data_IF_319770024343
#
_entry.id   IF_319770024343
#
_cell.length_a   1.000
_cell.length_b   1.000
_cell.length_c   1.000
_cell.angle_alpha   90.00
_cell.angle_beta   90.00
_cell.angle_gamma   90.00
#
_symmetry.space_group_name_H-M   'P 1'
#
loop_
_entity.id
_entity.type
_entity.pdbx_description
1 polymer ?
#
# COMPACT_ATOMS: atom_id res chain seq x y z
N UNK A 1 32.15 -27.86 -14.20
CA UNK A 1 30.51 -28.36 -15.05
C UNK A 1 30.44 -27.32 -14.66
N UNK A 2 30.43 -25.98 -15.49
CA UNK A 2 29.76 -24.66 -15.37
C UNK A 2 28.02 -24.44 -15.71
N UNK A 3 27.78 -24.08 -14.41
CA UNK A 3 26.15 -23.84 -15.03
C UNK A 3 25.88 -22.75 -15.05
N UNK A 4 25.13 -22.56 -16.28
CA UNK A 4 25.02 -20.76 -16.81
C UNK A 4 23.71 -20.52 -15.61
N UNK A 5 24.03 -19.10 -15.53
CA UNK A 5 23.30 -17.80 -15.13
C UNK A 5 22.22 -17.57 -15.98
N UNK A 6 21.05 -17.66 -16.43
CA UNK A 6 19.84 -17.21 -17.58
C UNK A 6 19.57 -15.64 -17.08
N UNK A 7 20.06 -14.99 -17.29
CA UNK A 7 19.39 -13.77 -17.75
C UNK A 7 18.35 -13.47 -17.81
N UNK A 8 17.23 -12.97 -16.86
CA UNK A 8 15.89 -12.08 -16.86
C UNK A 8 15.54 -10.72 -17.55
N UNK A 9 15.12 -10.89 -18.54
CA UNK A 9 14.48 -9.85 -19.26
C UNK A 9 13.40 -8.58 -18.65
N UNK A 10 13.51 -7.37 -18.28
CA UNK A 10 12.81 -5.89 -17.94
C UNK A 10 11.53 -5.89 -18.91
N UNK A 11 10.53 -6.29 -18.22
CA UNK A 11 9.16 -5.73 -18.73
C UNK A 11 9.17 -4.31 -19.28
N UNK A 12 9.02 -3.98 -20.67
CA UNK A 12 9.01 -2.65 -21.15
C UNK A 12 7.56 -1.77 -20.77
N UNK A 13 7.70 -0.54 -21.04
CA UNK A 13 6.40 -0.13 -21.23
C UNK A 13 6.08 -0.23 -22.23
N UNK A 14 4.43 -0.32 -22.15
CA UNK A 14 3.25 -0.12 -23.31
C UNK A 14 3.03 1.48 -23.65
N UNK A 15 3.36 1.82 -24.34
CA UNK A 15 3.05 3.17 -25.36
C UNK A 15 2.07 2.41 -26.90
N UNK A 16 0.69 2.93 -26.21
CA UNK A 16 -0.25 3.09 -27.45
C UNK A 16 -0.57 4.06 -28.11
N UNK A 17 0.12 4.30 -29.71
CA UNK A 17 -0.34 5.45 -30.50
C UNK A 17 -1.46 4.78 -31.42
N UNK A 18 -2.37 5.81 -31.20
CA UNK A 18 -3.63 5.86 -31.58
C UNK A 18 -3.46 6.74 -33.42
N UNK A 19 -3.73 5.66 -34.40
CA UNK A 19 -4.03 5.63 -35.63
C UNK A 19 -5.10 6.48 -36.22
N UNK A 20 -4.78 7.59 -36.77
CA UNK A 20 -6.15 8.48 -37.06
C UNK A 20 -6.79 7.57 -38.56
N UNK A 21 -8.06 7.24 -39.10
CA UNK A 21 -8.32 7.23 -40.18
C UNK A 21 -9.69 7.73 -40.37
N UNK A 22 -9.58 8.74 -41.52
CA UNK A 22 -10.96 9.24 -41.73
C UNK A 22 -11.98 8.73 -42.76
N UNK A 23 -13.04 8.77 -43.28
CA UNK A 23 -13.92 8.93 -43.66
C UNK A 23 -14.64 10.19 -44.14
N UNK A 24 -14.82 10.30 -45.15
CA UNK A 24 -15.86 11.40 -46.44
C UNK A 24 -17.15 11.67 -46.25
N UNK A 25 -17.95 13.06 -46.54
CA UNK A 25 -18.72 13.65 -46.59
C UNK A 25 -19.90 13.02 -47.81
N UNK A 26 -21.29 12.90 -47.07
CA UNK A 26 -22.12 12.71 -48.32
C UNK A 26 -23.46 13.31 -47.58
N UNK A 27 -23.43 14.54 -48.33
CA UNK A 27 -24.82 14.96 -48.87
C UNK A 27 -26.12 15.11 -47.81
N UNK A 28 -26.88 16.22 -47.94
CA UNK A 28 -27.96 16.96 -46.99
C UNK A 28 -29.20 16.55 -47.89
N UNK A 29 -30.34 16.59 -46.81
CA UNK A 29 -31.49 16.61 -47.02
C UNK A 29 -32.29 17.12 -45.74
N UNK A 30 -32.88 18.43 -45.85
CA UNK A 30 -33.96 19.17 -45.36
C UNK A 30 -35.44 18.45 -45.15
N UNK A 31 -35.54 18.57 -43.96
CA UNK A 31 -36.93 18.03 -43.29
C UNK A 31 -37.04 18.63 -42.18
N UNK A 32 -37.72 19.70 -42.19
CA UNK A 32 -38.88 20.55 -41.16
C UNK A 32 -39.31 19.62 -40.53
N UNK A 33 -39.39 19.80 -38.84
CA UNK A 33 -40.35 19.13 -37.87
C UNK A 33 -40.30 19.58 -36.15
N UNK A 34 -40.77 20.24 -35.43
CA UNK A 34 -41.22 21.58 -34.79
C UNK A 34 -40.00 21.53 -33.47
N UNK A 35 -40.82 22.80 -32.99
CA UNK A 35 -39.84 23.15 -31.76
C UNK A 35 -40.49 22.94 -30.86
N UNK A 36 -39.63 21.73 -30.01
CA UNK A 36 -39.73 21.39 -28.71
C UNK A 36 -38.68 22.37 -28.23
N UNK A 37 -39.51 23.06 -26.94
CA UNK A 37 -38.86 23.84 -25.93
C UNK A 37 -38.30 22.87 -24.80
N UNK A 38 -36.86 22.78 -25.38
CA UNK A 38 -36.30 21.71 -24.37
C UNK A 38 -35.68 23.18 -22.94
N UNK A 39 -36.19 23.25 -21.58
CA UNK A 39 -35.36 23.30 -20.58
C UNK A 39 -34.02 23.29 -20.41
N UNK A 40 -32.92 23.39 -20.71
CA UNK A 40 -31.87 23.75 -20.70
C UNK A 40 -31.39 23.97 -19.69
N UNK A 41 -32.07 23.74 -18.35
CA UNK A 41 -31.21 23.86 -17.27
C UNK A 41 -29.60 23.79 -17.04
N UNK A 42 -29.08 25.71 -17.49
CA UNK A 42 -28.15 25.56 -17.33
C UNK A 42 -26.72 25.31 -16.58
N UNK A 43 -26.79 23.72 -16.00
CA UNK A 43 -25.58 23.37 -15.17
C UNK A 43 -24.31 24.16 -15.35
N UNK A 44 -24.49 25.17 -14.91
CA UNK A 44 -23.05 26.31 -14.62
C UNK A 44 -21.96 25.27 -14.30
N UNK A 45 -20.98 25.24 -14.55
CA UNK A 45 -19.45 24.17 -14.27
C UNK A 45 -19.22 25.26 -12.93
N UNK A 46 -19.06 25.03 -11.42
CA UNK A 46 -18.86 26.25 -10.52
C UNK A 46 -17.67 26.40 -10.86
N UNK A 47 -17.61 28.04 -10.64
CA UNK A 47 -16.58 29.19 -10.94
C UNK A 47 -15.32 28.21 -9.57
N UNK A 48 -14.04 28.57 -10.14
CA UNK A 48 -12.95 28.06 -9.14
C UNK A 48 -13.28 28.00 -7.20
N UNK A 49 -13.99 29.40 -7.15
CA UNK A 49 -13.97 29.74 -5.28
C UNK A 49 -15.31 28.44 -5.16
N UNK A 50 -16.36 28.61 -6.14
CA UNK A 50 -17.20 27.18 -5.60
C UNK A 50 -16.65 26.20 -5.45
N UNK A 51 -15.73 25.41 -6.69
CA UNK A 51 -15.12 24.10 -6.63
C UNK A 51 -14.35 23.98 -5.33
N UNK A 52 -13.34 24.98 -4.80
CA UNK A 52 -12.47 25.02 -3.79
C UNK A 52 -13.20 25.08 -2.41
N UNK A 53 -14.38 25.88 -2.62
CA UNK A 53 -15.21 25.85 -1.22
C UNK A 53 -16.15 24.46 -0.51
N UNK A 54 -16.06 23.88 -1.81
CA UNK A 54 -17.06 22.16 -2.17
C UNK A 54 -15.67 21.26 -1.69
N UNK A 55 -14.62 21.41 -2.31
CA UNK A 55 -13.82 20.99 -1.87
C UNK A 55 -13.41 20.82 -0.56
N UNK A 56 -13.05 21.98 0.28
CA UNK A 56 -12.98 22.24 1.29
C UNK A 56 -14.50 20.79 2.45
N UNK A 57 -15.33 21.69 2.26
CA UNK A 57 -16.40 20.51 2.64
C UNK A 57 -16.87 19.64 2.96
N UNK A 58 -16.59 18.91 1.72
CA UNK A 58 -16.11 16.89 1.61
C UNK A 58 -14.75 16.92 2.48
N UNK A 59 -13.71 17.39 2.31
CA UNK A 59 -12.58 17.37 3.08
C UNK A 59 -12.66 17.41 4.50
N UNK A 60 -13.84 18.53 4.95
CA UNK A 60 -14.18 18.41 6.26
C UNK A 60 -15.10 17.60 6.96
N UNK A 61 -16.10 17.07 5.63
CA UNK A 61 -16.87 15.85 6.13
C UNK A 61 -15.88 14.01 6.41
N UNK A 62 -15.32 14.30 5.68
CA UNK A 62 -13.86 13.05 5.60
C UNK A 62 -13.75 13.22 7.11
N UNK A 63 -13.11 14.41 7.57
CA UNK A 63 -12.28 14.63 8.83
C UNK A 63 -13.05 13.80 9.62
N UNK A 64 -14.74 13.97 9.29
CA UNK A 64 -15.68 13.51 11.14
C UNK A 64 -15.16 12.19 11.29
N UNK A 65 -14.98 11.90 9.96
CA UNK A 65 -14.23 10.01 10.14
C UNK A 65 -13.56 9.27 10.86
N UNK A 66 -12.53 10.03 11.37
CA UNK A 66 -11.33 10.19 11.92
C UNK A 66 -11.32 10.60 13.56
N UNK A 67 -10.80 9.60 14.51
CA UNK A 67 -10.06 9.18 14.51
C UNK A 67 -11.50 7.82 14.06
N UNK A 68 -11.09 7.21 13.83
CA UNK A 68 -12.19 5.55 14.14
C UNK A 68 -12.22 4.78 14.89
N UNK A 69 -13.49 4.70 15.63
CA UNK A 69 -13.82 4.34 16.92
C UNK A 69 -13.74 2.51 17.05
N UNK A 70 -12.80 2.16 17.43
CA UNK A 70 -11.91 1.00 17.84
C UNK A 70 -11.70 0.56 19.11
N UNK A 71 -11.00 -0.92 19.30
CA UNK A 71 -11.28 -1.68 20.50
C UNK A 71 -9.64 -0.90 21.08
N UNK A 72 -9.99 -0.99 22.39
CA UNK A 72 -9.04 -0.63 23.38
C UNK A 72 -7.72 -1.16 22.83
N UNK A 73 -6.56 -0.61 22.34
CA UNK A 73 -5.38 -1.11 21.92
C UNK A 73 -4.51 -2.12 23.42
N UNK A 74 -4.00 -2.97 23.16
CA UNK A 74 -3.51 -4.34 24.24
C UNK A 74 -2.41 -4.02 24.77
N UNK A 75 -1.70 -3.63 25.85
CA UNK A 75 -0.56 -3.54 26.19
C UNK A 75 0.38 -3.87 25.00
N UNK A 76 1.60 -3.25 24.70
CA UNK A 76 2.65 -2.93 23.84
C UNK A 76 1.88 -2.91 21.92
N UNK A 77 1.12 -2.29 22.49
CA UNK A 77 0.57 -1.38 20.69
C UNK A 77 1.61 -0.74 20.74
N UNK A 78 1.38 -0.03 19.57
CA UNK A 78 2.29 0.59 19.03
C UNK A 78 1.82 1.76 18.24
N UNK A 79 0.65 1.83 17.26
CA UNK A 79 -0.38 2.96 17.40
C UNK A 79 -1.32 3.41 18.25
N UNK A 80 -1.40 4.93 17.84
CA UNK A 80 -1.04 5.91 17.69
C UNK A 80 0.23 6.52 18.07
N UNK A 81 0.76 5.87 19.25
CA UNK A 81 1.72 6.63 20.16
C UNK A 81 3.21 7.13 19.11
N UNK A 82 3.28 5.67 18.30
CA UNK A 82 4.57 6.08 17.92
C UNK A 82 4.46 6.14 15.74
N UNK A 83 4.99 6.55 15.40
CA UNK A 83 5.32 6.43 14.02
C UNK A 83 6.21 5.98 13.48
N UNK A 84 5.74 4.77 12.45
CA UNK A 84 6.85 3.76 11.93
C UNK A 84 7.36 4.04 10.75
N UNK A 85 8.89 3.94 10.48
CA UNK A 85 9.39 4.32 9.32
C UNK A 85 9.83 3.68 8.58
N UNK A 86 9.57 2.57 7.71
CA UNK A 86 10.02 1.54 6.93
C UNK A 86 10.53 1.79 5.80
N UNK A 87 11.76 0.75 5.39
CA UNK A 87 12.30 0.42 4.60
C UNK A 87 11.85 -0.81 3.34
N UNK A 88 11.10 -0.60 2.50
CA UNK A 88 10.72 -1.89 1.90
C UNK A 88 11.49 -2.64 1.00
N UNK A 89 11.43 -3.79 0.45
CA UNK A 89 11.84 -4.33 -0.46
C UNK A 89 12.46 -5.93 -0.26
N UNK A 90 12.92 -6.61 -1.62
CA UNK A 90 13.39 -7.47 -1.14
C UNK A 90 15.25 -7.98 -1.38
N UNK A 91 15.99 -8.09 -0.68
CA UNK A 91 17.35 -8.02 -1.17
C UNK A 91 18.09 -8.85 -1.89
N UNK A 92 16.84 -9.77 -2.68
CA UNK A 92 17.43 -10.80 -3.67
C UNK A 92 17.60 -9.89 -5.19
N UNK A 93 16.97 -8.56 -5.27
CA UNK A 93 16.73 -7.98 -6.04
C UNK A 93 16.63 -5.98 -5.98
N UNK A 94 17.62 -5.43 -6.69
CA UNK A 94 17.93 -3.91 -7.07
C UNK A 94 17.06 -3.26 -7.61
N UNK A 95 16.09 -3.95 -8.20
CA UNK A 95 14.53 -3.46 -8.59
C UNK A 95 13.52 -3.35 -8.04
N UNK A 96 13.43 -4.53 -6.56
CA UNK A 96 12.22 -4.48 -5.92
C UNK A 96 12.27 -4.09 -4.53
N UNK A 97 12.75 -2.20 -4.23
CA UNK A 97 12.83 -1.75 -3.13
C UNK A 97 14.31 -1.14 -2.71
N UNK A 98 14.17 -0.47 -1.41
CA UNK A 98 15.25 -0.05 -1.05
C UNK A 98 16.34 -1.11 -0.15
N UNK A 99 15.19 -2.55 0.07
CA UNK A 99 16.13 -3.75 0.96
C UNK A 99 17.32 -4.12 0.25
N UNK A 100 17.07 -3.61 -1.08
CA UNK A 100 17.64 -4.78 -2.16
C UNK A 100 18.70 -3.86 -3.07
N UNK A 101 18.44 -2.92 -3.42
CA UNK A 101 19.10 -1.64 -3.59
C UNK A 101 20.46 -0.86 -3.18
N UNK A 102 20.69 -1.18 -2.20
CA UNK A 102 21.94 -0.76 -1.51
C UNK A 102 22.65 -1.94 -0.95
N UNK A 103 23.65 -1.82 -0.29
CA UNK A 103 24.47 -2.60 0.47
C UNK A 103 24.35 -2.43 1.64
N UNK A 104 23.78 -3.25 3.07
CA UNK A 104 23.14 -3.54 3.73
C UNK A 104 22.90 -2.47 5.26
N UNK A 105 24.39 -2.27 5.44
CA UNK A 105 25.13 -1.09 6.17
C UNK A 105 25.14 0.90 5.80
N UNK A 106 25.18 0.94 4.12
CA UNK A 106 24.50 1.86 3.31
C UNK A 106 22.93 2.59 3.65
N UNK A 107 21.90 1.34 3.49
CA UNK A 107 20.67 0.99 3.77
C UNK A 107 20.35 1.44 4.82
N UNK A 108 20.91 0.90 6.26
CA UNK A 108 20.59 1.09 7.46
C UNK A 108 21.16 2.43 7.61
N UNK A 109 21.98 3.49 7.91
CA UNK A 109 22.68 4.32 7.77
C UNK A 109 21.49 5.58 6.96
N UNK A 110 21.14 5.06 5.52
CA UNK A 110 20.04 5.33 5.15
C UNK A 110 18.69 5.86 5.83
N UNK A 111 18.46 4.72 6.19
CA UNK A 111 17.24 4.63 7.72
C UNK A 111 17.30 5.40 8.73
N UNK A 112 18.59 5.65 9.41
CA UNK A 112 18.97 6.12 10.44
C UNK A 112 18.74 7.52 9.99
N UNK A 113 19.00 8.43 8.76
CA UNK A 113 18.94 9.14 8.43
C UNK A 113 17.13 10.15 8.16
N UNK A 114 16.56 9.27 7.76
CA UNK A 114 14.95 9.33 7.51
C UNK A 114 14.26 9.27 8.77
N UNK A 115 14.62 8.44 9.84
CA UNK A 115 14.21 8.35 11.53
C UNK A 115 14.37 9.99 11.91
N UNK A 116 15.66 10.55 11.72
CA UNK A 116 15.90 11.75 12.55
C UNK A 116 15.20 12.76 11.64
N UNK A 117 14.92 13.31 10.62
CA UNK A 117 14.36 13.42 9.44
C UNK A 117 12.52 13.87 9.95
N UNK A 118 11.89 12.56 10.44
CA UNK A 118 10.73 12.45 10.73
C UNK A 118 10.28 12.84 12.07
N UNK A 119 11.38 12.48 13.37
CA UNK A 119 11.48 12.97 14.25
C UNK A 119 11.92 14.43 14.62
N UNK A 120 12.36 15.04 13.28
CA UNK A 120 12.64 16.88 13.47
C UNK A 120 11.48 17.41 13.24
N UNK A 121 10.50 16.51 11.82
CA UNK A 121 9.65 17.34 11.74
C UNK A 121 8.13 17.41 12.22
N UNK A 122 8.31 15.93 13.22
CA UNK A 122 6.60 16.21 13.96
C UNK A 122 7.67 15.06 15.60
N UNK A 123 8.31 16.08 16.64
CA UNK A 123 8.76 15.61 17.36
C UNK A 123 7.93 15.10 18.74
N UNK A 124 6.50 15.67 18.32
CA UNK A 124 5.65 14.96 19.22
C UNK A 124 4.99 13.75 19.27
N UNK A 125 5.76 13.08 18.04
CA UNK A 125 5.73 11.60 17.56
C UNK A 125 6.68 11.09 17.49
N UNK A 126 7.25 10.25 18.64
CA UNK A 126 8.30 9.65 18.25
C UNK A 126 8.78 8.71 17.14
N UNK A 127 9.38 8.08 16.67
CA UNK A 127 9.38 7.22 15.51
C UNK A 127 10.42 5.80 15.93
N UNK A 128 9.28 5.03 15.39
CA UNK A 128 9.79 3.40 15.39
C UNK A 128 10.60 2.87 13.87
N UNK A 129 11.69 2.43 13.12
CA UNK A 129 12.41 1.78 12.38
C UNK A 129 11.16 0.82 12.18
N UNK A 130 11.59 0.02 10.82
CA UNK A 130 10.77 -1.28 10.26
C UNK A 130 11.80 -1.10 9.34
N UNK A 131 12.44 -2.54 9.17
CA UNK A 131 12.43 -3.09 7.46
C UNK A 131 11.32 -4.15 6.82
N UNK A 132 10.40 -3.76 6.04
CA UNK A 132 9.48 -4.32 5.32
C UNK A 132 9.84 -5.22 3.95
N UNK A 133 10.11 -6.76 4.66
CA UNK A 133 10.40 -7.46 3.63
C UNK A 133 9.11 -8.38 2.67
N UNK A 134 9.21 -8.38 1.24
CA UNK A 134 8.67 -9.35 0.74
C UNK A 134 9.09 -10.65 0.80
N UNK A 135 7.99 -10.88 1.53
CA UNK A 135 8.19 -12.56 1.87
C UNK A 135 7.85 -13.84 1.15
N UNK A 136 6.53 -13.47 0.05
CA UNK A 136 5.66 -13.70 -1.05
C UNK A 136 5.90 -12.81 -1.74
N UNK A 137 6.51 -13.34 -3.16
CA UNK A 137 6.56 -12.17 -4.41
C UNK A 137 5.90 -13.01 -5.13
N UNK A 138 5.09 -11.74 -6.12
CA UNK A 138 4.14 -12.45 -7.19
C UNK A 138 4.97 -12.17 -8.07
N UNK A 139 4.84 -13.37 -9.13
CA UNK A 139 5.64 -13.87 -10.21
C UNK A 139 4.83 -13.54 -11.55
N UNK A 140 5.29 -13.01 -12.72
CA UNK A 140 4.85 -12.74 -13.96
C UNK A 140 4.61 -14.59 -14.43
N UNK A 141 5.54 -15.35 -13.90
CA UNK A 141 5.42 -16.54 -14.65
C UNK A 141 5.38 -17.73 -13.60
N UNK A 142 4.33 -18.58 -14.15
CA UNK A 142 3.50 -19.77 -12.96
C UNK A 142 4.90 -20.17 -12.23
N UNK A 143 4.57 -20.58 -10.86
CA UNK A 143 5.43 -21.72 -10.35
C UNK A 143 5.55 -23.50 -10.85
N UNK A 144 5.71 -23.95 -10.34
CA UNK A 144 5.39 -25.80 -10.63
C UNK A 144 3.86 -25.97 -9.89
N UNK A 145 3.47 -24.93 -9.19
CA UNK A 145 2.35 -25.33 -8.47
C UNK A 145 1.31 -24.09 -9.38
N UNK A 146 1.06 -23.70 -10.40
CA UNK A 146 0.61 -22.91 -11.22
C UNK A 146 0.84 -21.40 -10.32
N UNK A 147 0.84 -21.25 -9.33
CA UNK A 147 0.12 -19.95 -8.33
C UNK A 147 0.87 -18.33 -8.28
N UNK A 148 1.82 -18.60 -9.59
CA UNK A 148 2.72 -17.24 -9.76
C UNK A 148 2.77 -16.80 -8.50
N UNK A 149 3.70 -17.41 -7.80
CA UNK A 149 4.40 -16.77 -6.44
C UNK A 149 5.58 -17.48 -5.72
N UNK A 150 6.47 -16.56 -6.00
CA UNK A 150 7.79 -17.00 -5.12
C UNK A 150 7.79 -17.23 -3.59
N UNK A 151 8.26 -18.07 -2.67
CA UNK A 151 8.17 -17.80 -1.55
C UNK A 151 9.61 -17.57 -0.79
N UNK A 152 10.40 -16.59 -0.25
CA UNK A 152 11.45 -16.34 0.01
C UNK A 152 12.17 -17.51 1.37
N UNK A 153 13.08 -17.94 1.13
CA UNK A 153 13.46 -18.81 2.49
C UNK A 153 14.01 -18.44 3.59
N UNK A 154 13.74 -19.08 4.87
CA UNK A 154 14.04 -19.06 6.25
C UNK A 154 15.24 -17.84 6.51
N UNK A 155 16.31 -18.30 5.96
CA UNK A 155 17.45 -17.62 6.05
C UNK A 155 17.61 -16.43 5.40
N UNK A 156 16.82 -16.14 3.97
CA UNK A 156 16.37 -14.36 3.66
C UNK A 156 15.84 -13.65 5.14
N UNK A 157 14.95 -14.31 5.62
CA UNK A 157 13.72 -14.14 6.92
C UNK A 157 14.54 -13.34 8.08
N UNK A 158 15.17 -14.86 8.33
CA UNK A 158 16.18 -14.28 9.32
C UNK A 158 17.40 -12.98 8.85
N UNK A 159 18.22 -13.31 8.09
CA UNK A 159 19.27 -12.26 7.09
C UNK A 159 18.33 -10.73 7.94
N UNK A 160 17.32 -10.60 7.16
CA UNK A 160 16.46 -9.47 7.76
C UNK A 160 16.32 -9.03 9.15
N UNK A 161 16.00 -10.32 9.47
CA UNK A 161 16.03 -9.98 11.07
C UNK A 161 17.13 -9.54 11.95
N UNK A 162 18.02 -10.12 11.79
CA UNK A 162 19.28 -9.34 12.23
C UNK A 162 19.76 -7.92 11.82
N UNK A 163 19.29 -7.63 10.59
CA UNK A 163 19.40 -5.98 9.92
C UNK A 163 18.76 -5.30 11.04
N UNK A 164 17.57 -5.58 11.15
CA UNK A 164 16.74 -5.10 12.11
C UNK A 164 17.13 -5.25 13.76
N UNK A 165 17.34 -5.85 14.34
CA UNK A 165 17.80 -6.21 15.64
C UNK A 165 19.24 -4.92 15.84
N UNK A 166 19.96 -5.06 14.76
CA UNK A 166 20.83 -4.10 14.80
C UNK A 166 20.31 -2.04 14.59
N UNK A 167 19.26 -1.95 14.94
CA UNK A 167 18.38 -0.86 15.10
C UNK A 167 17.15 -0.61 15.74
N UNK A 168 16.74 -2.00 16.74
CA UNK A 168 15.97 -2.45 17.54
C UNK A 168 14.46 -2.45 16.57
N UNK A 169 14.61 -2.65 15.43
CA UNK A 169 13.64 -2.09 14.25
C UNK A 169 12.32 -3.71 14.17
N UNK A 170 11.23 -2.92 13.65
CA UNK A 170 10.22 -4.06 13.45
C UNK A 170 10.92 -4.42 11.84
N UNK A 171 9.94 -5.50 12.01
CA UNK A 171 9.76 -6.79 10.74
C UNK A 171 8.72 -6.84 10.52
N UNK A 172 7.93 -5.98 9.18
CA UNK A 172 6.57 -6.96 8.04
C UNK A 172 7.45 -7.65 6.66
N UNK A 173 6.29 -8.86 7.07
CA UNK A 173 6.43 -9.85 5.93
C UNK A 173 5.45 -9.80 5.04
N UNK A 174 6.04 -9.19 4.02
CA UNK A 174 4.69 -8.44 3.00
C UNK A 174 4.66 -9.81 2.23
N UNK A 175 3.26 -9.97 1.88
CA UNK A 175 2.52 -11.29 1.31
C UNK A 175 1.82 -10.84 0.02
N UNK A 176 2.64 -10.75 -1.21
CA UNK A 176 1.94 -10.95 -2.84
C UNK A 176 1.41 -12.41 -3.15
N UNK A 177 -0.03 -12.89 -2.92
CA UNK A 177 -0.15 -14.21 -3.03
C UNK A 177 -0.64 -14.72 -4.50
N UNK A 178 -0.45 -13.97 -5.41
CA UNK A 178 -0.23 -14.35 -6.90
C UNK A 178 -1.78 -15.05 -6.85
N UNK A 179 -1.85 -16.42 -7.59
CA UNK A 179 -2.92 -17.35 -7.55
C UNK A 179 -2.92 -18.36 -6.19
N UNK A 180 -2.32 -17.92 -5.24
CA UNK A 180 -2.88 -18.50 -3.92
C UNK A 180 -3.52 -17.37 -3.15
N UNK A 181 -3.75 -17.92 -2.04
CA UNK A 181 -4.24 -16.85 -1.25
C UNK A 181 -3.73 -16.78 0.63
N UNK A 182 -4.76 -15.94 1.34
CA UNK A 182 -3.68 -15.77 2.54
C UNK A 182 -4.02 -17.32 3.42
N UNK A 183 -5.15 -18.24 3.41
CA UNK A 183 -4.80 -18.98 3.97
C UNK A 183 -3.60 -20.34 3.80
N UNK A 184 -3.35 -19.99 2.66
CA UNK A 184 -2.18 -21.07 2.01
C UNK A 184 -0.67 -20.68 2.10
N UNK A 185 -0.78 -19.16 2.63
CA UNK A 185 0.46 -18.89 2.70
C UNK A 185 1.06 -18.26 4.53
N UNK A 186 -0.02 -17.42 4.71
CA UNK A 186 0.21 -17.14 6.47
C UNK A 186 0.68 -18.08 7.27
N UNK A 187 -0.05 -19.20 7.50
CA UNK A 187 0.56 -20.23 8.51
C UNK A 187 2.13 -20.39 8.41
N UNK A 188 2.69 -20.40 6.94
CA UNK A 188 4.30 -20.98 6.47
C UNK A 188 4.93 -19.50 7.66
N UNK A 189 4.63 -18.28 7.98
CA UNK A 189 5.28 -17.38 8.71
C UNK A 189 4.48 -17.56 9.73
N UNK A 190 3.83 -18.11 10.37
CA UNK A 190 4.09 -17.88 12.00
C UNK A 190 4.99 -18.33 12.73
N UNK A 191 5.49 -19.05 12.45
CA UNK A 191 7.01 -19.14 13.40
C UNK A 191 7.66 -17.95 13.62
N UNK A 192 7.48 -16.87 12.20
CA UNK A 192 8.47 -15.71 12.90
C UNK A 192 7.35 -14.80 13.23
N UNK A 193 6.18 -14.55 13.05
CA UNK A 193 5.23 -13.91 13.27
C UNK A 193 5.01 -14.16 14.58
N UNK A 194 4.90 -15.27 15.58
CA UNK A 194 5.26 -15.03 16.64
C UNK A 194 6.59 -14.13 17.82
N UNK A 195 7.22 -14.01 16.40
CA UNK A 195 8.34 -13.09 17.84
C UNK A 195 7.70 -11.54 17.59
N UNK A 196 7.64 -10.64 19.05
CA UNK A 196 7.21 -9.69 19.21
C UNK A 196 7.57 -8.64 18.20
N UNK A 197 8.54 -8.40 17.56
CA UNK A 197 8.80 -7.41 16.38
C UNK A 197 8.48 -7.92 14.94
N UNK A 198 7.61 -9.05 14.68
CA UNK A 198 7.41 -9.22 13.05
C UNK A 198 6.10 -8.97 13.24
N UNK A 199 5.65 -8.51 12.13
CA UNK A 199 4.50 -8.00 12.02
C UNK A 199 4.36 -8.39 10.15
N UNK A 200 2.75 -8.04 9.66
CA UNK A 200 2.15 -8.39 8.25
C UNK A 200 1.98 -7.52 7.43
N UNK A 201 2.55 -7.67 5.92
CA UNK A 201 1.87 -6.96 5.27
C UNK A 201 1.21 -7.73 4.27
N UNK A 202 -0.06 -7.14 3.68
CA UNK A 202 -0.53 -7.70 2.61
C UNK A 202 -0.72 -6.55 1.21
N UNK A 203 -0.67 -7.16 0.13
CA UNK A 203 -0.71 -6.53 -1.42
C UNK A 203 -1.99 -6.92 -2.00
N UNK A 204 -3.14 -6.19 -1.90
CA UNK A 204 -4.32 -6.85 -2.91
C UNK A 204 -4.19 -6.69 -4.23
N UNK A 205 -2.90 -5.90 -4.66
CA UNK A 205 -2.80 -5.71 -6.49
C UNK A 205 -1.98 -7.19 -6.90
N UNK A 206 -1.83 -7.90 -5.89
CA UNK A 206 -1.34 -9.24 -6.59
C UNK A 206 -2.37 -10.01 -5.59
N UNK A 207 -2.94 -9.90 -5.39
CA UNK A 207 -4.46 -10.91 -5.35
C UNK A 207 -5.25 -11.28 -6.79
N UNK A 208 -4.91 -12.20 -7.34
CA UNK A 208 -5.05 -12.98 -8.75
C UNK A 208 -6.47 -13.73 -8.08
N UNK A 209 -7.44 -13.87 -7.30
CA UNK A 209 -8.29 -14.41 -6.91
C UNK A 209 -9.66 -14.36 -8.34
N UNK A 210 -9.61 -13.66 -8.63
CA UNK A 210 -10.11 -13.70 -9.95
C UNK A 210 -9.91 -14.52 -11.60
N UNK A 211 -8.53 -14.79 -11.35
CA UNK A 211 -7.66 -15.22 -12.49
C UNK A 211 -6.86 -13.89 -12.68
N UNK A 212 -5.55 -13.99 -14.13
CA UNK A 212 -5.09 -13.50 -14.62
C UNK A 212 -3.72 -13.61 -13.89
N UNK A 213 -2.31 -12.61 -14.53
CA UNK A 213 -1.02 -12.56 -14.16
C UNK A 213 -0.71 -12.14 -13.35
N UNK A 214 0.04 -12.02 -12.85
CA UNK A 214 0.34 -10.83 -11.12
C UNK A 214 1.25 -9.67 -12.32
N UNK A 215 0.58 -8.26 -12.33
CA UNK A 215 1.41 -7.10 -12.90
C UNK A 215 0.63 -6.92 -14.04
N UNK A 216 -0.10 -7.73 -14.60
CA UNK A 216 -0.54 -7.47 -15.91
C UNK A 216 -1.98 -6.96 -15.81
N UNK A 217 -2.45 -7.37 -14.47
CA UNK A 217 -3.94 -7.10 -14.20
C UNK A 217 -3.77 -6.65 -12.72
N UNK A 218 -4.73 -5.77 -11.93
CA UNK A 218 -4.71 -5.09 -11.06
C UNK A 218 -5.75 -6.32 -9.72
N UNK A 219 -4.97 -7.14 -8.84
CA UNK A 219 -5.72 -7.60 -7.90
C UNK A 219 -6.67 -6.95 -7.38
N UNK A 220 -7.45 -8.42 -6.00
CA UNK A 220 -8.34 -6.89 -5.15
C UNK A 220 -8.14 -7.85 -3.62
N UNK A 221 -8.28 -7.57 -2.69
CA UNK A 221 -8.81 -7.91 -1.46
C UNK A 221 -10.72 -7.32 -1.14
N UNK A 222 -10.99 -8.89 -0.50
CA UNK A 222 -12.15 -8.31 0.12
C UNK A 222 -12.03 -8.13 1.47
N UNK A 223 -12.89 -7.10 2.50
CA UNK A 223 -13.24 -7.54 4.09
C UNK A 223 -12.83 -8.90 4.50
N UNK A 224 -13.39 -10.11 3.55
CA UNK A 224 -13.26 -11.06 4.33
C UNK A 224 -11.72 -11.66 4.08
N UNK A 225 -11.04 -11.48 3.05
CA UNK A 225 -9.48 -11.72 3.27
C UNK A 225 -8.56 -10.83 4.23
N UNK A 226 -9.28 -9.51 4.40
CA UNK A 226 -8.55 -9.00 5.78
C UNK A 226 -8.79 -9.46 6.94
N UNK A 227 -9.63 -9.92 7.28
CA UNK A 227 -10.65 -10.41 8.08
C UNK A 227 -9.85 -12.07 8.47
N UNK A 228 -9.78 -12.56 7.58
CA UNK A 228 -8.97 -13.97 7.77
C UNK A 228 -7.51 -13.71 8.49
N UNK A 229 -6.78 -12.60 7.56
CA UNK A 229 -5.33 -12.31 8.17
C UNK A 229 -5.17 -11.15 9.90
N UNK A 230 -6.52 -10.88 9.91
CA UNK A 230 -6.22 -10.08 11.02
C UNK A 230 -7.06 -11.41 12.06
N UNK A 231 -7.74 -12.36 11.72
CA UNK A 231 -8.00 -13.46 12.76
C UNK A 231 -7.10 -14.64 12.65
N UNK A 232 -6.32 -14.56 12.03
CA UNK A 232 -4.99 -15.34 11.98
C UNK A 232 -3.95 -15.19 12.84
N UNK A 233 -3.71 -13.49 12.73
CA UNK A 233 -2.54 -12.76 13.98
C UNK A 233 -3.18 -12.93 15.60
N UNK A 234 -4.24 -12.31 15.49
CA UNK A 234 -5.29 -12.46 16.98
C UNK A 234 -5.11 -13.85 17.31
N UNK A 235 -5.05 -15.02 16.95
CA UNK A 235 -4.56 -16.33 16.87
C UNK A 235 -3.27 -16.32 17.49
N UNK A 236 -2.28 -15.94 17.04
CA UNK A 236 -0.85 -16.14 17.73
C UNK A 236 -0.86 -15.43 18.49
N UNK A 237 -1.13 -14.36 18.97
CA UNK A 237 -0.87 -12.84 19.78
C UNK A 237 -1.96 -14.00 20.85
N UNK A 238 -2.78 -14.42 21.18
CA UNK A 238 -3.91 -14.85 21.87
C UNK A 238 -3.16 -16.28 22.55
N UNK A 239 -2.87 -17.25 21.70
CA UNK A 239 -2.36 -18.19 21.95
C UNK A 239 -0.78 -18.59 22.41
N UNK A 240 0.17 -17.65 21.60
CA UNK A 240 1.48 -16.91 22.32
C UNK A 240 2.14 -15.55 23.53
N UNK A 241 0.80 -15.18 23.73
CA UNK A 241 0.98 -14.48 24.81
C UNK A 241 1.72 -13.33 24.24
N UNK A 242 1.62 -12.42 23.24
CA UNK A 242 2.62 -11.73 22.66
C UNK A 242 1.87 -10.24 22.92
N UNK A 243 2.76 -8.91 22.68
CA UNK A 243 1.86 -8.08 21.92
C UNK A 243 1.05 -8.09 20.60
N UNK A 244 0.01 -6.60 20.30
CA UNK A 244 -0.80 -6.87 19.34
C UNK A 244 0.15 -6.92 18.21
N UNK A 245 -0.45 -7.19 17.50
CA UNK A 245 0.34 -7.43 15.52
C UNK A 245 0.04 -6.16 14.97
N UNK A 246 0.59 -5.39 14.07
CA UNK A 246 0.57 -4.66 12.88
C UNK A 246 0.01 -5.70 11.13
N UNK A 247 -0.96 -4.94 11.21
CA UNK A 247 -1.45 -5.68 9.50
C UNK A 247 -1.28 -4.20 8.70
N UNK A 248 -0.19 -3.92 7.60
CA UNK A 248 -0.04 -2.89 6.72
C UNK A 248 -1.07 -3.59 5.71
N UNK A 249 -2.13 -3.07 4.99
CA UNK A 249 -2.55 -3.21 3.87
C UNK A 249 -2.51 -2.24 2.61
N UNK A 250 -1.61 -2.99 1.50
CA UNK A 250 -1.45 -1.76 0.57
C UNK A 250 -2.96 -1.34 -0.34
N UNK A 251 -2.77 -0.26 -0.29
CA UNK A 251 -3.84 0.33 -1.30
C UNK A 251 -3.54 1.61 -1.89
N UNK A 252 -3.21 1.23 -3.48
CA UNK A 252 -3.37 2.73 -4.47
C UNK A 252 -4.48 2.55 -5.35
N UNK A 253 -5.16 2.10 -5.67
CA UNK A 253 -6.55 2.24 -6.25
C UNK A 253 -7.91 1.71 -4.93
N UNK A 254 -9.22 2.59 -4.90
CA UNK A 254 -10.29 2.00 -4.69
C UNK A 254 -10.25 0.81 -4.28
N UNK A 255 -10.54 0.20 -5.79
CA UNK A 255 -10.88 -1.49 -5.75
C UNK A 255 -9.94 -2.25 -5.52
N UNK A 256 -8.77 -2.00 -4.73
CA UNK A 256 -8.02 -3.19 -4.01
C UNK A 256 -8.49 -3.49 -3.09
N UNK A 257 -9.25 -2.54 -1.95
CA UNK A 257 -9.92 -3.42 -1.23
C UNK A 257 -11.63 -3.44 -1.29
N UNK A 258 -12.44 -3.82 -1.22
CA UNK A 258 -14.00 -4.21 -1.33
C UNK A 258 -14.17 -3.94 -0.16
N UNK A 259 -15.71 -3.63 0.36
CA UNK A 259 -16.74 -4.07 1.31
C UNK A 259 -15.44 -3.44 2.47
N UNK A 260 -14.65 -2.67 2.68
CA UNK A 260 -14.18 -1.82 4.28
C UNK A 260 -14.56 -1.92 5.46
N UNK A 261 -16.42 -1.64 5.30
CA UNK A 261 -16.85 -1.23 6.18
C UNK A 261 -17.30 -2.66 6.84
N UNK A 262 -17.11 -3.79 6.33
CA UNK A 262 -16.81 -5.09 7.13
C UNK A 262 -15.52 -5.62 7.66
N UNK A 263 -14.65 -4.50 8.00
CA UNK A 263 -13.82 -5.12 8.16
C UNK A 263 -13.30 -5.01 9.36
N UNK A 264 -12.79 -5.96 10.46
CA UNK A 264 -13.52 -6.46 12.00
C UNK A 264 -12.13 -5.84 12.47
N UNK A 265 -12.12 -4.94 13.65
CA UNK A 265 -11.10 -4.55 14.24
C UNK A 265 -11.29 -5.22 15.29
N UNK A 266 -9.88 -5.61 16.04
CA UNK A 266 -9.77 -6.15 16.65
C UNK A 266 -8.50 -5.90 18.28
N UNK A 267 -8.88 -5.86 19.42
CA UNK A 267 -7.57 -5.51 20.40
C UNK A 267 -5.95 -6.08 20.09
N UNK A 268 -6.13 -7.13 19.30
CA UNK A 268 -4.82 -7.59 19.08
C UNK A 268 -3.76 -7.35 17.57
N UNK A 269 -5.31 -6.44 17.02
CA UNK A 269 -4.43 -6.10 15.57
C UNK A 269 -4.35 -4.63 15.23
N UNK A 270 -3.73 -4.08 15.48
CA UNK A 270 -3.77 -2.31 14.60
C UNK A 270 -3.67 -2.86 13.03
N UNK A 271 -4.16 -2.26 12.24
CA UNK A 271 -4.50 -2.06 11.05
C UNK A 271 -4.48 -1.19 10.11
N UNK A 272 -3.26 -0.77 9.47
CA UNK A 272 -2.63 0.14 8.71
C UNK A 272 -3.75 0.62 6.87
N UNK A 273 -4.48 1.40 7.00
CA UNK A 273 -4.82 1.21 5.14
C UNK A 273 -3.75 2.14 4.42
N UNK A 274 -2.87 1.84 3.71
CA UNK A 274 -1.78 2.14 3.58
C UNK A 274 -1.64 2.47 1.97
N UNK A 275 -1.59 3.90 1.72
CA UNK A 275 -1.71 4.70 0.33
C UNK A 275 -0.25 4.63 -0.35
N UNK A 276 -0.22 3.83 -1.07
CA UNK A 276 0.99 2.70 -2.09
C UNK A 276 1.21 3.24 -3.38
N UNK A 277 0.22 3.93 -3.72
CA UNK A 277 0.32 5.07 -4.96
C UNK A 277 1.94 6.01 -5.83
N UNK A 278 2.15 6.07 -6.24
CA UNK A 278 3.41 6.99 -6.64
C UNK A 278 2.40 8.29 -7.84
N UNK A 279 3.57 9.20 -8.38
CA UNK A 279 3.15 10.00 -8.77
C UNK A 279 4.01 11.48 -7.91
N UNK A 280 3.23 12.98 -8.33
CA UNK A 280 3.74 14.14 -7.92
C UNK A 280 2.68 14.58 -6.64
N UNK A 281 2.68 15.39 -5.81
CA UNK A 281 2.24 15.52 -4.38
C UNK A 281 0.18 15.73 -4.56
N UNK A 282 0.12 16.15 -5.68
CA UNK A 282 -1.14 16.34 -5.68
C UNK A 282 -2.25 14.99 -6.17
N UNK A 283 -1.33 14.08 -6.93
CA UNK A 283 -1.82 12.94 -7.47
C UNK A 283 -1.96 12.03 -6.15
N UNK A 284 -0.75 12.17 -5.22
CA UNK A 284 -0.77 11.07 -4.30
C UNK A 284 -1.97 11.90 -2.85
N UNK A 285 -1.94 12.81 -2.91
CA UNK A 285 -2.63 13.34 -2.16
C UNK A 285 -4.09 12.99 -2.16
N UNK A 286 -4.69 13.04 -3.68
CA UNK A 286 -6.04 13.30 -4.13
C UNK A 286 -6.56 11.80 -4.09
N UNK A 287 -5.08 10.49 -3.94
CA UNK A 287 -5.60 9.39 -4.20
C UNK A 287 -5.40 8.51 -2.67
N UNK A 288 -4.41 9.78 -1.99
CA UNK A 288 -4.84 9.39 -0.06
C UNK A 288 -6.41 9.76 0.17
N UNK A 289 -6.64 10.91 -0.12
CA UNK A 289 -8.07 11.58 0.26
C UNK A 289 -9.06 10.35 -0.35
N UNK A 290 -9.24 9.90 -1.54
CA UNK A 290 -10.35 9.47 -1.98
C UNK A 290 -10.35 7.32 -1.85
N UNK A 291 -8.85 7.11 -1.09
CA UNK A 291 -9.11 5.79 -1.33
C UNK A 291 -8.64 5.30 0.57
N UNK A 292 -8.17 6.60 1.07
CA UNK A 292 -7.84 6.20 2.46
C UNK A 292 -8.39 6.84 2.95
N UNK A 293 -8.64 8.21 3.25
CA UNK A 293 -9.11 9.06 3.97
C UNK A 293 -10.95 8.61 4.13
N UNK A 294 -11.95 8.88 2.49
CA UNK A 294 -12.51 7.98 2.29
C UNK A 294 -13.30 6.89 2.55
N UNK A 295 -12.45 6.05 3.02
CA UNK A 295 -12.55 4.56 3.76
C UNK A 295 -12.37 4.51 4.75
N UNK A 296 -12.42 4.94 5.59
CA UNK A 296 -11.88 4.66 6.95
C UNK A 296 -11.85 3.18 7.61
N UNK A 297 -10.30 2.91 8.43
CA UNK A 297 -10.69 1.32 9.06
C UNK A 297 -9.98 1.85 10.16
N UNK A 298 -8.96 1.97 10.43
CA UNK A 298 -7.95 2.28 11.60
C UNK A 298 -6.86 3.23 11.92
N UNK A 299 -6.08 2.86 11.23
CA UNK A 299 -4.91 4.21 11.14
C UNK A 299 -4.73 4.22 9.34
N UNK A 300 -3.62 5.49 9.20
CA UNK A 300 -3.24 5.59 7.56
C UNK A 300 -2.07 5.54 7.59
N UNK A 301 -1.35 5.20 6.00
CA UNK A 301 0.12 5.34 6.25
C UNK A 301 0.23 5.39 4.94
N UNK A 302 1.61 5.83 4.20
CA UNK A 302 1.71 6.96 3.07
C UNK A 302 3.30 6.32 2.30
N UNK A 303 3.07 5.36 1.35
CA UNK A 303 4.49 5.31 0.85
C UNK A 303 4.76 6.43 -0.16
N UNK A 304 6.12 5.93 0.24
CA UNK A 304 7.24 7.13 -0.60
C UNK A 304 8.55 6.65 -1.54
N UNK A 305 8.22 7.13 -2.91
CA UNK A 305 9.02 6.88 -3.28
C UNK A 305 10.49 7.54 -3.42
N UNK A 306 11.94 6.91 -3.95
CA UNK A 306 12.60 7.90 -4.27
C UNK A 306 13.19 7.96 -5.60
N UNK A 307 12.75 7.18 -6.11
CA UNK A 307 13.06 7.52 -7.63
C UNK A 307 12.49 8.63 -8.79
N UNK A 308 12.98 9.27 -9.01
CA UNK A 308 11.73 10.81 -10.01
C UNK A 308 10.94 10.10 -10.62
N UNK A 309 11.21 8.95 -11.15
CA UNK A 309 10.13 8.09 -12.17
C UNK A 309 8.71 8.05 -11.69
N UNK A 310 8.88 7.29 -10.44
CA UNK A 310 7.84 7.52 -9.10
C UNK A 310 6.94 8.19 -8.76
N UNK A 311 7.78 9.58 -8.13
CA UNK A 311 7.71 10.63 -7.31
C UNK A 311 8.39 11.39 -7.40
N UNK A 312 7.87 12.65 -8.49
CA UNK A 312 8.31 13.68 -8.69
C UNK A 312 7.78 15.36 -9.06
N UNK A 313 7.80 16.19 -8.07
CA UNK A 313 9.04 15.87 -6.81
C UNK A 313 8.35 15.04 -5.99
N UNK A 314 9.22 14.57 -4.91
CA UNK A 314 8.41 13.71 -4.06
C UNK A 314 7.97 14.59 -3.31
N UNK A 315 6.80 14.25 -2.19
CA UNK A 315 5.91 14.60 -1.14
C UNK A 315 6.57 15.36 0.20
N UNK A 316 7.22 16.31 0.26
CA UNK A 316 7.55 17.18 1.41
C UNK A 316 6.77 16.50 2.85
N UNK A 317 8.00 15.94 3.64
CA UNK A 317 7.63 15.49 4.94
C UNK A 317 6.56 16.36 5.78
N UNK A 318 7.18 17.96 5.77
CA UNK A 318 6.01 18.41 6.60
C UNK A 318 4.57 18.31 5.48
N UNK A 319 4.41 18.04 4.29
CA UNK A 319 3.17 17.76 4.27
C UNK A 319 2.90 16.90 4.63
N UNK A 320 2.87 15.36 4.43
CA UNK A 320 2.43 14.32 5.13
C UNK A 320 2.39 14.46 6.51
N UNK A 321 3.23 14.87 7.31
CA UNK A 321 3.15 14.95 8.75
C UNK A 321 1.82 15.85 9.05
N UNK A 322 1.10 16.62 7.95
CA UNK A 322 -0.11 17.59 8.15
C UNK A 322 -1.41 16.99 7.80
N UNK A 323 -1.37 15.99 7.49
CA UNK A 323 -2.49 15.05 6.82
C UNK A 323 -3.25 14.79 7.89
N UNK A 324 -4.77 14.47 7.19
CA UNK A 324 -5.80 14.09 8.10
C UNK A 324 -6.33 12.89 7.55
N UNK A 325 -6.62 11.54 7.85
CA UNK A 325 -6.38 11.47 9.37
C UNK A 325 -4.13 11.69 9.32
N UNK A 326 -3.82 11.20 10.29
CA UNK A 326 -2.56 11.24 10.67
C UNK A 326 -1.93 9.76 10.09
N UNK A 327 -0.70 10.64 9.22
CA UNK A 327 -0.19 9.18 8.78
C UNK A 327 0.92 8.84 10.34
N UNK A 328 0.64 7.53 10.24
CA UNK A 328 1.71 6.87 11.63
C UNK A 328 2.25 5.64 10.63
N UNK A 329 2.31 5.40 9.41
CA UNK A 329 3.79 4.14 9.02
C UNK A 329 3.84 4.89 7.43
N UNK A 330 4.99 4.68 7.44
CA UNK A 330 5.62 5.90 6.37
C UNK A 330 6.48 4.30 5.58
N UNK A 331 6.24 4.28 4.54
CA UNK A 331 7.41 3.40 3.79
C UNK A 331 7.86 4.04 2.33
N UNK A 332 9.33 3.76 2.36
CA UNK A 332 10.39 4.48 1.45
C UNK A 332 10.43 3.09 0.67
N UNK A 333 10.29 3.26 -0.98
CA UNK A 333 10.67 2.57 -1.78
C UNK A 333 11.75 3.29 -3.15
#
# INVERSE_FOLDING_TARGET
MAVALATLPAPAAAQSAATQSKPAAKTSTKTSKPRVTSDAASRQDPTGMARESMYARRNAQLDSLWPVKGPEPLPGAILPQKRIIAYYGNPLSKRMGVLGEYEPQAMLKMLDAEVKAWEQADPETPVQPALHLIAVVAQAAPGSDGKYRARMGDSLVERVARWAESRNALVFLDVQVGLSTLQQELPRLAKFLVRPNFHLGIDPEFSMKNGGVPGKRIGTYDAADINYATEFLQGLVQQHKIPPKLLVVHRFTRNGVTNYRNITLRPEVQIVMHMDGFGAPWLKLDSYREYVKAEPVQFAGWKQFYKPKNDNPRTPISTIAKLNPKVLYIQYQ
#
